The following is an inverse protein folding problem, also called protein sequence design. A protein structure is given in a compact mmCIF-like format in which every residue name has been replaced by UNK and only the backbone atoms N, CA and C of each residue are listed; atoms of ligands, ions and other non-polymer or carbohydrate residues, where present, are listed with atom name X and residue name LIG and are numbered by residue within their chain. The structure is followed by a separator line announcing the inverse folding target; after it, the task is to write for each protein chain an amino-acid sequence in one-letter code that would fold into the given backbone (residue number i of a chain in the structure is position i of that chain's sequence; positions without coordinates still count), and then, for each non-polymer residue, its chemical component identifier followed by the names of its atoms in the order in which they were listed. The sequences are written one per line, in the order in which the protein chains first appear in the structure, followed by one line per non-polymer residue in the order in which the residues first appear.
data_IF_843322012922
#
_entry.id   IF_843322012922
#
_cell.length_a   1.000
_cell.length_b   1.000
_cell.length_c   1.000
_cell.angle_alpha   90.00
_cell.angle_beta   90.00
_cell.angle_gamma   90.00
#
_symmetry.space_group_name_H-M   'P 1'
#
loop_
_entity.id
_entity.type
_entity.pdbx_description
1 polymer ?
#
# COMPACT_ATOMS: atom_id res chain seq x y z
N UNK A 1 16.49 -12.05 7.67
CA UNK A 1 16.82 -13.13 7.74
C UNK A 1 17.11 -14.45 8.33
N UNK A 2 16.83 -14.02 9.27
CA UNK A 2 16.93 -15.38 10.51
C UNK A 2 15.10 -15.96 10.34
N UNK A 3 14.76 -14.96 10.16
CA UNK A 3 12.64 -15.62 9.78
C UNK A 3 12.93 -16.96 9.31
N UNK A 4 13.64 -16.62 8.11
CA UNK A 4 13.02 -17.47 6.89
C UNK A 4 13.92 -19.04 6.87
N UNK A 5 15.10 -18.32 8.18
CA UNK A 5 16.16 -19.89 8.14
C UNK A 5 15.06 -20.41 9.26
N UNK A 6 14.39 -19.58 10.39
CA UNK A 6 13.88 -20.57 11.27
C UNK A 6 12.40 -21.15 10.71
N UNK A 7 11.59 -21.05 9.77
CA UNK A 7 11.22 -21.44 8.59
C UNK A 7 11.37 -23.03 8.11
N UNK A 8 12.56 -22.38 7.55
CA UNK A 8 13.06 -23.86 7.00
C UNK A 8 14.02 -24.98 7.66
N UNK A 9 14.43 -24.29 8.75
CA UNK A 9 14.81 -25.55 9.82
C UNK A 9 13.94 -25.88 10.12
N UNK A 10 12.76 -25.68 10.57
CA UNK A 10 11.60 -26.57 11.22
C UNK A 10 10.54 -26.90 10.25
N UNK A 11 11.06 -26.85 9.01
CA UNK A 11 10.63 -27.80 7.94
C UNK A 11 8.81 -26.86 7.84
N UNK A 12 8.71 -25.81 8.12
CA UNK A 12 7.17 -25.33 8.13
C UNK A 12 6.55 -25.34 9.29
N UNK A 13 7.31 -25.92 9.84
CA UNK A 13 6.19 -25.96 11.39
C UNK A 13 6.24 -24.18 11.57
N UNK A 14 7.27 -23.44 12.11
CA UNK A 14 7.30 -21.93 12.08
C UNK A 14 6.57 -21.26 11.01
N UNK A 15 5.54 -20.55 10.57
CA UNK A 15 4.94 -19.75 10.27
C UNK A 15 5.03 -18.15 10.81
N UNK A 16 5.15 -17.17 9.89
CA UNK A 16 5.29 -16.11 9.94
C UNK A 16 4.88 -14.98 9.26
N UNK A 17 4.36 -13.76 9.45
CA UNK A 17 3.42 -13.05 9.04
C UNK A 17 3.52 -11.76 9.06
N UNK A 18 4.70 -10.90 7.98
CA UNK A 18 5.18 -9.91 7.81
C UNK A 18 3.76 -9.07 7.66
N UNK A 19 3.37 -7.95 8.28
CA UNK A 19 1.84 -7.39 8.08
C UNK A 19 2.47 -5.53 8.36
N UNK A 20 2.28 -4.59 7.19
CA UNK A 20 2.59 -3.20 6.95
C UNK A 20 1.83 -2.90 6.05
N UNK A 21 1.46 -1.68 6.28
CA UNK A 21 1.04 -0.92 5.24
C UNK A 21 1.78 -1.18 3.73
N UNK A 22 1.38 0.17 2.53
CA UNK A 22 1.61 -0.19 1.36
C UNK A 22 2.84 -0.42 0.82
N UNK A 23 4.12 0.17 1.81
CA UNK A 23 5.37 -0.07 1.87
C UNK A 23 5.50 -1.71 1.50
N UNK A 24 5.29 -2.14 2.29
CA UNK A 24 5.17 -3.82 2.32
C UNK A 24 4.80 -3.92 1.10
N UNK A 25 3.69 -3.84 0.67
CA UNK A 25 3.03 -4.44 -0.62
C UNK A 25 4.31 -3.99 -1.78
N UNK A 26 5.07 -2.11 -2.07
CA UNK A 26 6.16 -2.17 -2.92
C UNK A 26 7.04 -2.71 -2.42
N UNK A 27 7.73 -3.02 -1.53
CA UNK A 27 9.00 -3.62 -1.21
C UNK A 27 8.40 -5.15 -1.54
N UNK A 28 7.62 -5.88 -1.72
CA UNK A 28 7.61 -7.46 -1.82
C UNK A 28 6.80 -7.30 -3.85
N UNK A 29 6.67 -6.25 -4.17
CA UNK A 29 6.74 -6.08 -5.95
C UNK A 29 8.19 -6.19 -6.43
N UNK A 30 8.53 -5.81 -5.81
CA UNK A 30 10.72 -5.58 -6.30
C UNK A 30 10.87 -6.71 -6.22
N UNK A 31 11.77 -7.77 -7.56
CA UNK A 31 11.91 -8.56 -6.94
C UNK A 31 13.47 -8.88 -6.62
N UNK A 32 13.79 -7.97 -6.70
CA UNK A 32 15.02 -7.81 -5.43
C UNK A 32 15.28 -7.35 -4.45
N UNK A 33 14.16 -8.15 -4.02
CA UNK A 33 13.89 -8.06 -2.31
C UNK A 33 13.93 -9.36 -1.72
N UNK A 34 14.17 -9.63 -0.74
CA UNK A 34 14.35 -10.81 0.10
C UNK A 34 12.44 -11.05 0.74
N UNK A 35 11.74 -9.87 0.29
CA UNK A 35 10.54 -10.04 0.66
C UNK A 35 9.40 -10.65 -0.30
N UNK A 36 9.98 -10.21 -1.60
CA UNK A 36 9.38 -11.08 -2.95
C UNK A 36 9.60 -12.54 -2.91
N UNK A 37 10.55 -12.97 -2.46
CA UNK A 37 10.29 -14.60 -2.49
C UNK A 37 9.70 -15.41 -0.96
N UNK A 38 8.86 -14.34 -0.46
CA UNK A 38 8.93 -15.00 0.76
C UNK A 38 7.07 -15.84 1.17
N UNK A 39 6.51 -15.13 -0.33
CA UNK A 39 5.10 -16.04 -0.75
C UNK A 39 4.59 -14.80 -1.61
N UNK A 40 2.73 -14.74 -1.63
CA UNK A 40 2.49 -14.24 -2.36
C UNK A 40 1.64 -12.84 -0.92
N UNK A 41 1.93 -11.83 -1.37
CA UNK A 41 1.24 -10.44 -0.67
C UNK A 41 -0.64 -10.49 -0.44
N UNK A 42 -0.75 -10.97 0.80
CA UNK A 42 -2.04 -10.46 1.22
C UNK A 42 -2.37 -9.18 1.30
N UNK A 43 -3.19 -8.70 0.75
CA UNK A 43 -3.82 -7.57 0.74
C UNK A 43 -5.27 -7.50 1.87
N UNK A 44 -4.92 -6.60 3.21
CA UNK A 44 -6.40 -7.13 3.48
C UNK A 44 -6.41 -5.56 3.30
N UNK A 45 -8.02 -5.85 2.20
CA UNK A 45 -9.20 -4.68 2.00
C UNK A 45 -9.79 -5.12 1.67
N UNK A 46 -11.29 -4.42 1.25
CA UNK A 46 -12.63 -4.82 0.79
C UNK A 46 -12.89 -6.30 0.18
N UNK A 47 -13.46 -6.90 0.98
CA UNK A 47 -13.92 -7.98 0.32
C UNK A 47 -14.33 -7.94 -1.16
N UNK A 48 -14.13 -7.96 -1.65
CA UNK A 48 -14.62 -7.77 -3.16
C UNK A 48 -13.89 -8.48 -4.37
N UNK A 49 -12.43 -8.95 -4.21
CA UNK A 49 -11.63 -9.41 -5.44
C UNK A 49 -11.39 -10.98 -5.11
N UNK A 50 -11.26 -11.67 -6.39
CA UNK A 50 -10.97 -12.91 -6.16
C UNK A 50 -12.23 -13.51 -5.76
N UNK A 51 -13.80 -13.49 -5.28
CA UNK A 51 -14.52 -14.60 -5.28
C UNK A 51 -14.96 -13.49 -3.95
N UNK A 52 -14.40 -12.91 -2.99
CA UNK A 52 -14.56 -12.53 -1.36
C UNK A 52 -15.51 -11.76 -1.41
N UNK A 53 -16.68 -11.04 -2.24
CA UNK A 53 -17.83 -10.94 -2.69
C UNK A 53 -18.69 -12.17 -1.80
N UNK A 54 -18.72 -12.56 -2.09
CA UNK A 54 -19.23 -14.18 -1.60
C UNK A 54 -19.00 -14.13 0.65
N UNK A 55 -18.15 -14.19 0.70
CA UNK A 55 -17.83 -13.95 2.18
C UNK A 55 -18.12 -12.71 2.80
N UNK A 56 -18.19 -11.84 1.73
CA UNK A 56 -18.81 -10.24 2.16
C UNK A 56 -20.29 -10.60 2.86
N UNK A 57 -21.02 -11.21 1.43
CA UNK A 57 -22.89 -11.46 1.71
C UNK A 57 -22.89 -12.18 3.00
N UNK A 58 -22.27 -13.34 3.28
CA UNK A 58 -21.96 -14.00 4.70
C UNK A 58 -21.87 -13.31 5.91
N UNK A 59 -20.74 -12.44 5.89
CA UNK A 59 -20.93 -11.52 7.09
C UNK A 59 -22.03 -10.75 7.38
N UNK A 60 -22.67 -10.57 5.96
CA UNK A 60 -24.60 -10.03 6.57
C UNK A 60 -24.90 -10.94 7.01
N UNK A 61 -25.31 -12.07 5.99
CA UNK A 61 -26.59 -12.80 5.86
C UNK A 61 -26.42 -13.83 7.38
N UNK A 62 -25.02 -14.52 7.29
CA UNK A 62 -25.21 -15.39 8.37
C UNK A 62 -25.19 -15.46 10.17
N UNK A 63 -25.35 -13.61 10.36
CA UNK A 63 -24.98 -13.76 12.09
C UNK A 63 -26.47 -12.70 11.78
N UNK A 64 -26.83 -12.02 11.19
CA UNK A 64 -28.90 -11.90 10.94
C UNK A 64 -29.32 -13.23 10.29
N UNK A 65 -29.18 -14.08 10.19
CA UNK A 65 -29.81 -15.27 9.89
C UNK A 65 -29.98 -16.02 11.31
N UNK A 66 -28.79 -15.87 12.08
CA UNK A 66 -28.59 -16.05 13.45
C UNK A 66 -29.23 -15.81 14.73
N UNK A 67 -30.15 -14.57 14.20
CA UNK A 67 -30.64 -13.94 15.39
C UNK A 67 -31.80 -13.90 15.20
N UNK A 68 -32.37 -14.56 13.56
CA UNK A 68 -33.92 -15.00 13.37
C UNK A 68 -34.09 -13.66 12.25
N UNK A 69 -33.51 -13.03 12.25
CA UNK A 69 -33.58 -12.01 11.10
C UNK A 69 -33.27 -12.53 9.60
N UNK A 70 -34.22 -11.85 8.83
CA UNK A 70 -34.31 -12.60 7.01
C UNK A 70 -34.62 -11.14 6.38
N UNK A 71 -33.72 -11.21 5.23
CA UNK A 71 -33.93 -10.32 3.81
C UNK A 71 -35.05 -10.26 3.58
N UNK A 72 -35.93 -9.28 2.91
CA UNK A 72 -36.81 -9.23 2.12
C UNK A 72 -36.50 -9.70 0.84
N UNK A 73 -35.19 -9.01 0.72
CA UNK A 73 -34.68 -9.10 -1.18
C UNK A 73 -32.71 -9.06 -1.03
N UNK A 74 -32.35 -9.84 -1.36
CA UNK A 74 -30.99 -10.41 -1.50
C UNK A 74 -30.53 -8.91 -2.08
N UNK A 75 -31.04 -7.72 -2.26
CA UNK A 75 -30.64 -6.18 -3.06
C UNK A 75 -30.41 -5.55 -2.07
N UNK A 76 -30.77 -5.92 -0.89
CA UNK A 76 -30.79 -5.44 0.35
C UNK A 76 -29.03 -5.50 1.11
N UNK A 77 -28.60 -6.59 0.88
CA UNK A 77 -27.37 -7.06 1.26
C UNK A 77 -26.36 -6.64 0.22
N UNK A 78 -26.78 -6.32 -1.40
CA UNK A 78 -25.68 -5.96 -1.70
C UNK A 78 -25.52 -4.66 -1.99
N UNK A 79 -27.33 -3.61 -1.26
CA UNK A 79 -26.65 -2.17 -0.79
C UNK A 79 -25.85 -2.13 0.51
N UNK A 80 -25.98 -2.78 1.45
CA UNK A 80 -25.34 -2.69 2.63
C UNK A 80 -23.99 -3.00 2.38
N UNK A 81 -23.65 -4.03 1.31
CA UNK A 81 -22.38 -4.23 0.94
C UNK A 81 -21.14 -2.63 0.43
N UNK A 82 -22.19 -2.19 -0.08
CA UNK A 82 -21.47 -1.45 -1.25
C UNK A 82 -21.93 0.24 -0.49
N UNK A 83 -22.88 0.46 0.45
CA UNK A 83 -22.56 1.93 1.35
C UNK A 83 -21.22 1.74 2.48
N UNK A 84 -20.83 -0.11 2.62
CA UNK A 84 -19.87 -0.29 3.44
C UNK A 84 -18.10 -0.47 2.73
N UNK A 85 -18.80 -0.28 1.35
CA UNK A 85 -17.33 -0.51 0.50
C UNK A 85 -17.17 -1.78 0.44
N UNK A 86 -17.73 -2.68 1.21
CA UNK A 86 -17.21 -3.89 1.28
C UNK A 86 -15.99 -4.18 2.29
N UNK A 87 -15.42 -3.11 3.04
CA UNK A 87 -14.84 -3.17 4.71
C UNK A 87 -15.37 -4.09 5.48
N UNK A 88 -15.01 -5.39 5.97
CA UNK A 88 -15.42 -6.02 6.97
C UNK A 88 -15.87 -5.46 8.52
N UNK A 89 -14.85 -4.64 8.51
CA UNK A 89 -15.60 -4.12 10.17
C UNK A 89 -16.56 -3.01 9.93
N UNK A 90 -16.91 -2.07 8.57
CA UNK A 90 -17.89 -1.74 8.27
C UNK A 90 -19.50 -2.16 8.38
N UNK A 91 -19.24 -3.42 7.48
CA UNK A 91 -19.85 -4.40 7.45
C UNK A 91 -20.51 -4.71 8.51
N UNK A 92 -19.48 -5.03 9.54
CA UNK A 92 -20.33 -5.72 10.95
C UNK A 92 -20.69 -3.95 11.80
N UNK A 93 -19.84 -3.20 11.77
CA UNK A 93 -20.68 -2.22 12.55
C UNK A 93 -21.75 -1.87 11.62
N UNK A 94 -22.10 -1.80 10.83
CA UNK A 94 -23.79 -1.47 9.86
C UNK A 94 -24.93 -2.16 10.33
N UNK A 95 -24.28 -4.08 10.62
CA UNK A 95 -24.89 -4.98 10.57
C UNK A 95 -25.41 -4.46 12.37
N UNK A 96 -24.43 -4.42 13.49
CA UNK A 96 -24.78 -4.19 14.91
C UNK A 96 -25.35 -3.28 14.67
N UNK A 97 -25.69 -1.43 14.18
CA UNK A 97 -26.53 -0.63 14.16
C UNK A 97 -27.97 -1.28 13.69
N UNK A 98 -27.96 -1.85 12.61
CA UNK A 98 -28.81 -2.39 12.29
C UNK A 98 -29.77 -3.32 13.39
N UNK A 99 -28.99 -4.14 13.79
CA UNK A 99 -29.69 -4.93 15.00
C UNK A 99 -30.02 -4.33 16.12
N UNK A 100 -29.08 -3.35 16.79
CA UNK A 100 -30.01 -2.58 17.65
C UNK A 100 -31.15 -1.36 17.04
N UNK A 101 -31.15 -1.14 16.07
CA UNK A 101 -32.46 -0.48 15.41
C UNK A 101 -33.56 -1.60 15.07
N UNK A 102 -33.46 -2.62 14.80
CA UNK A 102 -34.61 -3.49 14.70
C UNK A 102 -35.26 -4.09 15.76
N UNK A 103 -34.39 -4.34 17.12
CA UNK A 103 -34.14 -4.72 18.31
C UNK A 103 -35.23 -3.64 18.90
N UNK A 104 -35.47 -2.38 18.72
CA UNK A 104 -36.35 -1.44 19.64
C UNK A 104 -37.34 -0.92 18.84
N UNK A 105 -38.44 -1.40 20.09
CA UNK A 105 -40.07 -1.96 19.85
C UNK A 105 -40.61 -0.67 18.79
N UNK A 106 -39.93 0.92 19.27
CA UNK A 106 -40.44 2.06 19.33
C UNK A 106 -39.76 2.38 17.88
N UNK A 107 -39.23 1.70 16.99
CA UNK A 107 -38.78 1.58 15.64
C UNK A 107 -39.28 0.83 14.81
N UNK A 108 -38.37 -0.33 15.03
CA UNK A 108 -39.02 -1.59 14.24
C UNK A 108 -40.27 -2.43 14.92
N UNK A 109 -41.20 -2.15 14.20
CA UNK A 109 -42.67 -3.51 14.78
C UNK A 109 -42.59 -4.62 13.96
N UNK A 110 -42.64 -5.53 14.62
CA UNK A 110 -42.94 -6.80 14.16
C UNK A 110 -44.49 -7.72 14.68
N UNK A 111 -44.70 -8.25 13.74
CA UNK A 111 -46.22 -8.50 13.95
C UNK A 111 -45.87 -9.89 14.81
N UNK A 112 -45.98 -10.09 16.14
CA UNK A 112 -45.80 -11.37 16.88
C UNK A 112 -46.47 -12.62 16.50
N UNK A 113 -47.61 -12.55 15.33
CA UNK A 113 -48.37 -13.80 14.97
C UNK A 113 -47.28 -14.41 13.73
N UNK A 114 -46.50 -13.21 13.27
CA UNK A 114 -46.04 -13.70 12.24
C UNK A 114 -44.30 -13.95 11.89
N UNK A 115 -44.15 -13.77 13.46
CA UNK A 115 -42.35 -13.49 13.49
C UNK A 115 -42.05 -14.59 14.45
N UNK A 116 -40.93 -15.07 14.54
CA UNK A 116 -40.15 -15.41 13.65
C UNK A 116 -40.69 -15.64 12.80
N UNK A 117 -39.71 -15.75 11.41
CA UNK A 117 -38.35 -14.93 11.16
C UNK A 117 -38.64 -13.24 10.80
N UNK A 118 -37.93 -12.58 11.41
CA UNK A 118 -38.42 -10.95 11.46
C UNK A 118 -37.91 -10.61 10.01
N UNK A 119 -38.90 -9.97 9.19
CA UNK A 119 -38.59 -9.79 8.05
C UNK A 119 -37.68 -8.37 7.56
N UNK A 120 -36.40 -8.28 6.84
CA UNK A 120 -36.01 -6.97 7.19
C UNK A 120 -36.43 -6.33 5.93
N UNK A 121 -36.94 -5.09 6.17
CA UNK A 121 -37.31 -4.87 4.57
C UNK A 121 -36.29 -2.94 4.22
N UNK A 122 -36.58 -2.07 3.04
CA UNK A 122 -35.77 -1.60 2.72
C UNK A 122 -35.67 -0.66 4.17
N UNK A 123 -36.79 0.46 4.39
CA UNK A 123 -37.48 1.43 5.06
C UNK A 123 -35.86 0.88 6.46
N UNK A 124 -35.75 -0.24 6.83
CA UNK A 124 -35.10 -0.46 8.07
C UNK A 124 -33.30 -0.29 7.70
N UNK A 125 -33.31 -1.00 6.53
CA UNK A 125 -31.50 -0.58 5.70
C UNK A 125 -31.80 0.99 5.46
N UNK A 126 -32.82 1.45 5.24
CA UNK A 126 -32.52 3.13 5.02
C UNK A 126 -32.30 3.76 5.97
N UNK A 127 -32.95 3.58 7.25
CA UNK A 127 -32.80 4.28 8.92
C UNK A 127 -31.79 4.15 9.56
N UNK A 128 -31.17 2.67 9.18
CA UNK A 128 -29.84 2.18 9.63
C UNK A 128 -28.83 3.17 9.33
N UNK A 129 -28.86 3.25 7.74
CA UNK A 129 -27.72 4.13 7.05
C UNK A 129 -27.70 5.45 7.25
N UNK A 130 -29.16 5.86 7.26
CA UNK A 130 -29.02 7.48 7.96
C UNK A 130 -28.51 7.81 9.71
N UNK A 131 -28.16 7.45 9.84
CA UNK A 131 -27.44 6.80 11.57
C UNK A 131 -25.92 7.69 11.24
N UNK A 132 -25.68 8.73 11.94
CA UNK A 132 -24.78 9.22 11.57
C UNK A 132 -23.56 9.17 11.97
N UNK A 133 -23.45 8.03 13.29
CA UNK A 133 -22.52 7.18 13.51
C UNK A 133 -21.58 6.49 13.00
N UNK A 134 -22.98 6.10 11.57
CA UNK A 134 -22.31 5.16 10.88
C UNK A 134 -21.63 5.60 9.75
N UNK A 135 -21.98 7.05 8.99
CA UNK A 135 -21.64 7.57 7.95
C UNK A 135 -20.20 8.49 8.51
N UNK A 136 -20.30 8.60 9.54
CA UNK A 136 -18.66 8.98 10.46
C UNK A 136 -17.88 8.00 10.26
N UNK A 137 -18.29 6.67 10.81
CA UNK A 137 -17.21 6.03 10.57
C UNK A 137 -16.78 5.16 9.44
N UNK A 138 -17.31 5.64 7.77
CA UNK A 138 -17.36 5.47 6.29
C UNK A 138 -16.48 6.05 6.31
N UNK A 139 -16.60 7.32 6.62
CA UNK A 139 -15.99 8.55 6.18
C UNK A 139 -14.59 8.83 6.74
N UNK A 140 -14.28 8.59 8.23
CA UNK A 140 -13.20 8.20 9.22
C UNK A 140 -12.23 7.12 8.29
N UNK A 141 -12.74 5.92 8.42
CA UNK A 141 -12.14 4.86 7.81
C UNK A 141 -11.57 5.51 6.09
N UNK A 142 -12.12 5.80 5.35
CA UNK A 142 -11.85 6.34 4.14
C UNK A 142 -10.79 7.39 3.71
N UNK A 143 -11.03 7.97 4.88
CA UNK A 143 -10.26 9.67 5.30
C UNK A 143 -8.92 8.63 5.47
N UNK A 144 -8.54 7.86 6.66
CA UNK A 144 -7.55 6.91 7.20
C UNK A 144 -6.48 6.64 5.43
N UNK A 145 -7.92 6.02 4.54
CA UNK A 145 -6.91 5.13 3.91
C UNK A 145 -6.36 5.89 2.54
N UNK A 146 -6.85 7.54 2.75
CA UNK A 146 -6.45 8.09 1.98
C UNK A 146 -5.09 8.78 2.46
N UNK A 147 -4.99 9.06 4.10
CA UNK A 147 -3.58 9.24 4.92
C UNK A 147 -2.42 8.46 4.84
N UNK A 148 -2.76 7.41 4.07
CA UNK A 148 -1.79 6.60 3.44
C UNK A 148 -0.44 6.85 3.38
N UNK A 149 -1.05 7.57 2.20
CA UNK A 149 -0.06 8.25 1.42
C UNK A 149 -0.65 9.63 0.62
N UNK A 150 0.07 10.87 1.36
CA UNK A 150 -0.11 12.23 0.75
C UNK A 150 -0.82 12.32 -0.76
N UNK A 151 -0.33 11.26 -1.87
CA UNK A 151 -0.76 11.01 -2.91
C UNK A 151 -1.89 10.86 -3.57
N UNK A 152 -2.09 10.00 -2.69
CA UNK A 152 -3.68 9.12 -2.58
C UNK A 152 -4.91 10.26 -2.84
N UNK A 153 -4.60 11.06 -1.61
CA UNK A 153 -5.86 11.81 -1.57
C UNK A 153 -5.72 13.01 -2.48
N UNK A 154 -3.76 13.18 -3.35
CA UNK A 154 -4.67 14.33 -4.38
C UNK A 154 -5.27 13.76 -6.00
N UNK A 155 -4.90 12.49 -5.88
CA UNK A 155 -5.07 11.94 -7.13
C UNK A 155 -6.94 11.75 -6.68
N UNK A 156 -7.32 11.29 -5.77
CA UNK A 156 -9.04 10.42 -5.55
C UNK A 156 -9.37 11.78 -5.85
N UNK A 157 -9.16 13.31 -4.81
CA UNK A 157 -9.65 14.35 -5.25
C UNK A 157 -9.76 14.96 -6.53
N UNK A 158 -8.25 14.69 -7.52
CA UNK A 158 -8.43 15.07 -8.94
C UNK A 158 -9.80 14.52 -9.60
N UNK A 159 -9.74 13.42 -9.15
CA UNK A 159 -10.57 12.39 -10.16
C UNK A 159 -11.62 12.48 -10.16
N UNK A 160 -12.31 13.04 -8.65
CA UNK A 160 -13.53 13.14 -8.06
C UNK A 160 -13.86 14.49 -8.50
N UNK A 161 -13.56 15.56 -8.94
CA UNK A 161 -13.29 17.18 -9.23
C UNK A 161 -13.45 16.70 -10.34
N UNK A 162 -12.94 15.88 -11.93
CA UNK A 162 -13.21 16.03 -13.23
C UNK A 162 -14.54 15.25 -13.25
N UNK A 163 -14.57 13.81 -12.81
CA UNK A 163 -16.06 13.12 -12.24
C UNK A 163 -16.86 13.81 -11.78
N UNK A 164 -17.15 14.91 -11.14
CA UNK A 164 -18.09 15.95 -10.74
C UNK A 164 -18.59 16.68 -12.55
N UNK A 165 -17.74 17.32 -13.50
CA UNK A 165 -18.22 17.77 -14.26
C UNK A 165 -18.41 17.04 -15.50
N UNK A 166 -17.68 15.83 -15.79
CA UNK A 166 -17.95 14.57 -16.46
C UNK A 166 -18.30 13.93 -15.83
N UNK A 167 -19.59 13.41 -15.80
CA UNK A 167 -19.67 11.78 -15.14
C UNK A 167 -19.81 10.83 -15.81
N UNK A 168 -19.36 10.98 -17.34
CA UNK A 168 -18.79 9.53 -18.15
C UNK A 168 -17.48 9.04 -17.81
N UNK A 169 -16.90 9.61 -16.96
CA UNK A 169 -15.29 9.48 -16.53
C UNK A 169 -15.54 8.36 -15.36
N UNK A 170 -16.88 8.39 -15.06
CA UNK A 170 -16.93 7.13 -13.43
C UNK A 170 -17.04 5.77 -14.31
N UNK A 171 -17.63 6.05 -15.85
CA UNK A 171 -17.82 4.92 -17.15
C UNK A 171 -16.78 4.64 -18.05
N UNK A 172 -15.93 5.26 -18.33
CA UNK A 172 -14.87 5.35 -18.67
C UNK A 172 -13.85 5.01 -18.49
N UNK A 173 -13.88 5.83 -17.15
CA UNK A 173 -12.15 5.96 -16.52
C UNK A 173 -10.88 6.81 -17.18
N UNK A 174 -10.21 7.21 -17.07
CA UNK A 174 -8.63 7.96 -16.91
C UNK A 174 -7.99 7.00 -17.29
N UNK A 175 -6.62 7.02 -18.27
CA UNK A 175 -5.48 6.52 -18.39
C UNK A 175 -4.63 7.00 -17.47
N UNK A 176 -3.29 6.55 -17.52
CA UNK A 176 -2.53 7.15 -16.24
C UNK A 176 -2.02 8.28 -16.81
N UNK A 177 -1.74 8.46 -17.90
CA UNK A 177 -1.21 9.57 -18.25
C UNK A 177 -2.17 10.87 -18.14
N UNK A 178 -3.24 11.15 -18.40
CA UNK A 178 -4.16 12.07 -18.15
C UNK A 178 -4.20 12.15 -16.32
N UNK A 179 -4.26 11.20 -15.11
CA UNK A 179 -4.37 11.20 -13.84
C UNK A 179 -2.98 12.00 -13.66
N UNK A 180 -2.24 11.51 -14.14
CA UNK A 180 -0.36 12.30 -14.11
C UNK A 180 -0.19 13.71 -14.24
N UNK A 181 -0.79 13.73 -15.82
CA UNK A 181 -0.40 15.42 -15.78
C UNK A 181 -1.76 16.26 -14.75
N UNK A 182 -2.47 15.67 -14.31
CA UNK A 182 -3.39 16.66 -13.68
C UNK A 182 -2.60 16.68 -12.20
N UNK A 183 -2.47 15.40 -11.80
CA UNK A 183 -1.80 15.47 -10.48
C UNK A 183 -0.65 16.16 -10.31
N UNK A 184 0.26 16.33 -11.42
CA UNK A 184 0.83 17.72 -11.24
C UNK A 184 0.86 18.89 -11.30
N UNK A 185 -0.29 19.26 -12.25
CA UNK A 185 -0.43 20.44 -12.70
C UNK A 185 -1.09 20.81 -10.91
N UNK A 186 -1.61 19.82 -10.20
CA UNK A 186 -2.08 20.56 -9.03
C UNK A 186 -0.90 20.53 -8.00
N UNK A 187 0.01 19.63 -8.03
CA UNK A 187 1.15 19.50 -6.48
C UNK A 187 2.47 18.68 -7.62
N UNK A 188 2.86 19.52 -8.36
CA UNK A 188 4.09 19.13 -8.67
C UNK A 188 5.28 18.49 -7.70
N UNK A 189 5.26 19.81 -6.70
CA UNK A 189 6.01 19.76 -5.35
C UNK A 189 5.93 18.30 -4.76
N UNK A 190 4.46 17.52 -4.88
CA UNK A 190 4.46 16.54 -3.81
C UNK A 190 5.01 14.97 -4.74
N UNK A 191 5.31 15.45 -5.82
CA UNK A 191 5.72 14.59 -6.48
C UNK A 191 7.58 14.41 -6.89
N UNK A 192 8.12 13.93 -6.17
CA UNK A 192 10.18 14.19 -6.09
C UNK A 192 10.33 13.88 -7.64
N UNK A 193 11.34 14.63 -8.27
CA UNK A 193 11.62 14.25 -9.94
C UNK A 193 12.06 12.76 -10.26
N UNK A 194 11.95 11.76 -9.46
CA UNK A 194 12.07 10.34 -9.43
C UNK A 194 10.78 9.53 -9.34
N UNK A 195 9.91 10.54 -9.22
CA UNK A 195 8.77 9.92 -8.58
C UNK A 195 7.73 10.03 -9.62
N UNK A 196 7.91 10.69 -10.71
CA UNK A 196 7.41 11.65 -11.92
C UNK A 196 6.65 10.58 -12.96
N UNK A 197 7.38 9.00 -12.85
CA UNK A 197 7.13 8.59 -14.14
C UNK A 197 6.09 7.97 -13.72
N UNK A 198 5.54 7.59 -15.12
CA UNK A 198 4.21 6.78 -15.13
C UNK A 198 4.03 5.69 -14.37
N UNK A 199 4.84 4.90 -14.22
CA UNK A 199 4.93 3.58 -14.25
C UNK A 199 4.92 3.30 -12.51
N UNK A 200 5.51 4.75 -12.06
CA UNK A 200 5.04 4.60 -10.83
C UNK A 200 3.65 5.22 -10.79
N UNK A 201 3.09 5.91 -11.22
CA UNK A 201 1.40 6.28 -11.45
C UNK A 201 0.71 5.17 -11.39
N UNK A 202 0.66 4.37 -12.33
CA UNK A 202 0.18 2.79 -12.47
C UNK A 202 0.56 2.24 -10.98
N UNK A 203 1.63 2.40 -10.33
CA UNK A 203 2.02 1.35 -9.00
C UNK A 203 0.69 2.09 -8.18
N UNK A 204 0.65 3.64 -7.51
CA UNK A 204 -0.15 4.08 -7.13
C UNK A 204 -1.16 3.63 -7.26
N UNK A 205 -1.73 3.78 -8.75
CA UNK A 205 -3.19 3.29 -9.30
C UNK A 205 -3.59 2.15 -9.00
N UNK A 206 -2.78 1.31 -9.07
CA UNK A 206 -3.07 -0.21 -8.91
C UNK A 206 -3.30 -0.50 -7.07
N UNK A 207 -2.39 0.54 -6.39
CA UNK A 207 -2.17 0.37 -4.55
C UNK A 207 -3.52 1.03 -4.37
N UNK A 208 -3.90 1.77 -4.96
CA UNK A 208 -5.31 2.66 -4.77
C UNK A 208 -6.88 1.42 -4.86
N UNK A 209 -6.17 0.70 -6.33
CA UNK A 209 -7.27 0.05 -6.28
C UNK A 209 -7.79 -1.06 -5.15
N UNK A 210 -6.44 -1.62 -4.79
CA UNK A 210 -6.60 -2.60 -3.50
C UNK A 210 -6.84 -1.86 -2.52
N UNK A 211 -6.79 -0.61 -1.98
CA UNK A 211 -7.56 -0.27 -1.22
C UNK A 211 -8.91 -0.12 -1.33
N UNK A 212 -9.28 -0.04 -2.68
CA UNK A 212 -10.94 -0.12 -2.83
C UNK A 212 -11.47 1.62 -3.08
N UNK A 213 -10.66 2.68 -3.44
CA UNK A 213 -10.70 3.83 -3.93
C UNK A 213 -11.01 3.29 -4.91
N UNK A 214 -10.31 2.87 -6.33
CA UNK A 214 -10.22 2.85 -7.43
C UNK A 214 -11.00 1.39 -7.92
N UNK A 215 -11.19 1.45 -9.07
CA UNK A 215 -11.49 0.24 -9.62
C UNK A 215 -10.88 0.48 -11.34
N UNK A 216 -10.84 -0.62 -11.97
CA UNK A 216 -10.19 -0.93 -13.42
C UNK A 216 -11.23 -1.01 -14.52
N UNK A 217 -11.91 0.37 -15.39
CA UNK A 217 -12.25 -0.11 -16.93
C UNK A 217 -12.03 -0.79 -17.51
N UNK A 218 -10.66 -0.87 -17.70
CA UNK A 218 -10.15 -1.65 -18.71
C UNK A 218 -8.38 -2.11 -18.75
N UNK A 219 -7.92 -2.36 -19.57
CA UNK A 219 -6.75 -2.71 -18.75
C UNK A 219 -5.21 -1.65 -18.38
N UNK A 220 -5.77 -0.68 -19.00
CA UNK A 220 -4.89 0.44 -18.40
C UNK A 220 -5.75 1.94 -17.99
N UNK A 221 -6.96 1.59 -17.78
CA UNK A 221 -7.98 2.44 -17.09
C UNK A 221 -8.24 2.88 -16.04
N UNK A 222 -8.43 3.61 -15.22
CA UNK A 222 -8.79 3.71 -13.67
C UNK A 222 -10.33 5.02 -13.76
N UNK A 223 -10.70 4.24 -12.14
CA UNK A 223 -12.06 5.30 -12.35
C UNK A 223 -12.36 5.02 -10.65
N UNK A 224 -13.16 6.11 -9.98
CA UNK A 224 -13.39 6.10 -9.05
C UNK A 224 -14.30 4.82 -8.53
N UNK A 225 -14.23 4.21 -7.75
CA UNK A 225 -15.13 2.92 -7.53
C UNK A 225 -16.71 2.85 -7.55
N UNK A 226 -16.81 3.72 -6.90
CA UNK A 226 -18.55 3.84 -7.31
C UNK A 226 -19.06 5.59 -6.75
N UNK A 227 -20.15 5.74 -7.18
CA UNK A 227 -20.67 6.91 -7.03
C UNK A 227 -20.65 7.71 -5.69
N UNK A 228 -20.62 6.32 -4.44
CA UNK A 228 -20.78 6.39 -3.30
C UNK A 228 -18.65 6.95 -2.47
N UNK A 229 -17.85 6.28 -3.29
CA UNK A 229 -17.11 6.82 -2.93
C UNK A 229 -16.62 8.53 -3.45
N UNK A 230 -16.93 8.85 -4.36
CA UNK A 230 -17.46 9.93 -5.16
C UNK A 230 -18.23 11.15 -3.65
N UNK A 231 -19.37 10.37 -3.58
CA UNK A 231 -20.43 10.98 -2.55
C UNK A 231 -19.13 11.15 -1.07
N UNK A 232 -18.37 10.80 -0.78
CA UNK A 232 -17.59 10.19 0.54
C UNK A 232 -16.59 11.81 0.60
N UNK A 233 -16.35 11.85 -0.63
CA UNK A 233 -14.81 12.87 -1.25
C UNK A 233 -15.36 14.17 -1.24
N UNK A 234 -16.50 14.04 -1.15
CA UNK A 234 -17.24 15.68 -0.85
C UNK A 234 -18.29 15.94 -2.28
N UNK A 235 -18.66 17.61 -2.06
CA UNK A 235 -19.08 18.16 -3.02
C UNK A 235 -17.92 19.09 -3.78
N UNK A 236 -18.33 19.46 -4.75
CA UNK A 236 -17.26 20.47 -5.34
C UNK A 236 -16.25 21.15 -4.86
N UNK A 237 -17.30 22.12 -4.05
CA UNK A 237 -16.78 23.00 -2.94
C UNK A 237 -15.52 22.23 -2.11
N UNK A 238 -16.17 21.09 -1.37
CA UNK A 238 -15.49 20.59 -0.39
C UNK A 238 -14.17 19.96 -0.78
N UNK A 239 -13.90 19.76 -2.21
CA UNK A 239 -13.06 18.80 -2.79
C UNK A 239 -12.15 20.21 -3.06
N UNK A 240 -12.54 21.26 -3.46
CA UNK A 240 -11.71 22.53 -3.81
C UNK A 240 -10.99 22.57 -2.74
N UNK A 241 -11.58 23.01 -1.87
CA UNK A 241 -10.90 23.73 -0.25
C UNK A 241 -9.78 22.07 -0.06
N UNK A 242 -10.28 20.95 -0.29
CA UNK A 242 -10.24 20.19 0.67
C UNK A 242 -8.16 19.77 -0.45
N UNK A 243 -8.21 20.19 -1.33
CA UNK A 243 -7.54 20.55 -2.66
C UNK A 243 -6.53 21.36 -1.91
N UNK A 244 -6.98 22.33 -2.32
CA UNK A 244 -6.55 23.75 -1.81
C UNK A 244 -5.18 23.39 -0.27
N UNK A 245 -6.29 22.50 0.55
CA UNK A 245 -5.76 22.15 1.88
C UNK A 245 -4.40 20.86 1.85
N UNK A 246 -4.34 20.13 0.47
CA UNK A 246 -3.61 18.95 0.61
C UNK A 246 -2.77 19.26 -0.16
N UNK A 247 -2.83 20.27 -1.07
CA UNK A 247 -1.08 20.97 -1.64
C UNK A 247 -0.18 21.91 -1.05
N UNK A 248 -1.03 22.72 0.21
CA UNK A 248 -0.53 23.82 1.32
C UNK A 248 -0.24 22.81 2.01
N UNK A 249 -0.39 21.46 2.53
CA UNK A 249 0.75 20.83 3.82
C UNK A 249 2.32 20.62 3.06
N UNK A 250 2.80 20.79 4.28
CA UNK A 250 4.34 20.67 3.95
C UNK A 250 4.06 18.97 3.28
N UNK A 251 5.37 18.84 2.38
CA UNK A 251 5.67 17.67 2.06
C UNK A 251 6.59 16.91 3.11
N UNK A 252 6.01 16.55 3.92
CA UNK A 252 6.37 15.17 4.43
C UNK A 252 6.97 14.20 3.85
N UNK A 253 8.40 13.85 3.80
CA UNK A 253 9.02 12.97 3.31
C UNK A 253 8.32 11.60 3.35
N UNK A 254 7.67 10.90 2.79
CA UNK A 254 7.09 9.34 3.40
C UNK A 254 8.12 8.72 2.48
N UNK A 255 8.72 7.45 4.09
CA UNK A 255 9.28 6.63 4.32
C UNK A 255 9.09 5.65 2.47
N UNK A 256 10.57 6.04 1.30
CA UNK A 256 10.85 5.72 0.25
C UNK A 256 12.02 4.59 0.23
N UNK A 257 12.17 3.44 0.38
CA UNK A 257 13.31 2.92 0.61
C UNK A 257 14.43 2.67 -0.74
N UNK A 258 13.59 3.63 -1.96
CA UNK A 258 14.29 3.96 -2.86
C UNK A 258 15.48 4.80 -2.86
N UNK A 259 15.00 5.86 -2.03
CA UNK A 259 15.64 7.14 -2.01
C UNK A 259 16.24 7.38 -0.29
N UNK A 260 15.39 6.72 1.19
CA UNK A 260 15.55 6.61 2.43
C UNK A 260 17.14 5.85 2.66
N UNK A 261 18.03 6.82 3.11
CA UNK A 261 19.55 6.34 3.28
C UNK A 261 19.24 6.08 4.66
N UNK A 262 19.57 4.79 5.39
CA UNK A 262 19.44 4.54 6.59
C UNK A 262 20.29 4.83 7.75
N UNK A 263 19.50 5.68 9.00
CA UNK A 263 20.85 5.84 9.66
C UNK A 263 21.94 5.08 10.75
N UNK A 264 22.89 5.58 10.92
CA UNK A 264 23.87 4.67 11.55
C UNK A 264 23.32 4.88 12.99
N UNK A 265 23.34 3.44 13.25
CA UNK A 265 22.99 2.83 14.34
C UNK A 265 23.42 3.67 15.69
N UNK A 266 24.65 4.30 15.42
CA UNK A 266 25.31 5.12 17.07
C UNK A 266 24.88 6.53 16.51
N UNK A 267 24.54 7.11 15.69
CA UNK A 267 24.29 8.52 15.38
C UNK A 267 23.19 8.74 14.39
N UNK A 268 22.23 9.49 14.70
CA UNK A 268 20.80 9.39 14.35
C UNK A 268 21.20 10.24 13.12
N UNK A 269 21.90 10.90 13.58
CA UNK A 269 21.86 12.07 12.06
C UNK A 269 22.66 11.96 10.78
N UNK A 270 23.89 11.16 11.53
CA UNK A 270 24.74 10.50 10.21
C UNK A 270 23.79 9.25 9.29
N UNK A 271 24.01 9.33 8.12
CA UNK A 271 22.76 8.54 7.03
C UNK A 271 24.44 7.79 6.09
N UNK A 272 23.61 6.19 6.10
CA UNK A 272 24.51 5.38 4.87
C UNK A 272 24.77 6.27 3.55
N UNK A 273 25.90 6.30 3.10
CA UNK A 273 25.92 7.00 1.84
C UNK A 273 25.39 6.31 0.53
N UNK A 274 24.25 4.73 0.68
CA UNK A 274 23.82 3.76 0.12
C UNK A 274 22.25 4.13 0.30
N UNK A 275 21.57 3.69 -0.76
CA UNK A 275 19.72 3.86 -0.53
C UNK A 275 19.47 2.68 0.01
N UNK A 276 18.51 2.56 1.12
CA UNK A 276 18.14 1.12 1.24
C UNK A 276 17.60 -0.04 0.19
N UNK A 277 17.59 0.74 -1.21
CA UNK A 277 17.47 -0.23 -2.40
C UNK A 277 18.76 -0.64 -2.56
N UNK A 278 19.79 -0.05 -2.72
CA UNK A 278 21.48 -0.44 -3.20
C UNK A 278 21.96 -1.38 -1.88
N UNK A 279 21.74 -1.18 -0.74
CA UNK A 279 22.08 -2.06 0.57
C UNK A 279 21.23 -3.36 0.63
N UNK A 280 19.84 -3.59 -0.23
CA UNK A 280 19.45 -4.53 -0.56
C UNK A 280 20.07 -5.46 -1.47
N UNK A 281 20.31 -4.89 -2.70
CA UNK A 281 21.05 -5.26 -3.50
C UNK A 281 22.12 -5.76 -3.45
N UNK A 282 23.02 -5.31 -2.60
CA UNK A 282 24.14 -5.98 -2.19
C UNK A 282 24.07 -7.20 -1.46
N UNK A 283 22.73 -7.10 -0.05
CA UNK A 283 22.53 -8.17 0.29
C UNK A 283 21.88 -9.54 -0.36
N UNK A 284 21.80 -9.18 -1.63
CA UNK A 284 21.38 -10.73 -2.90
C UNK A 284 22.72 -11.31 -3.36
N UNK A 285 23.99 -10.95 -3.60
CA UNK A 285 24.78 -11.11 -4.30
C UNK A 285 24.95 -12.58 -3.70
N UNK A 286 24.85 -13.65 -5.09
CA UNK A 286 24.96 -14.81 -4.91
C UNK A 286 26.30 -15.60 -5.29
N UNK A 287 26.84 -14.57 -6.21
CA UNK A 287 28.56 -14.45 -6.31
C UNK A 287 29.44 -13.92 -5.38
N UNK A 288 30.58 -14.51 -4.90
CA UNK A 288 31.51 -14.34 -3.42
C UNK A 288 31.80 -13.11 -3.45
N UNK A 289 32.02 -12.46 -4.42
CA UNK A 289 32.05 -10.68 -4.43
C UNK A 289 31.24 -9.93 -5.12
N UNK A 290 30.76 -8.62 -4.50
CA UNK A 290 30.46 -7.20 -4.83
C UNK A 290 31.40 -5.98 -4.93
N UNK A 291 31.11 -5.42 -5.78
CA UNK A 291 31.97 -4.13 -6.13
C UNK A 291 30.88 -2.36 -6.11
N UNK A 292 31.45 -1.69 -5.02
CA UNK A 292 31.07 -0.46 -5.31
C UNK A 292 31.49 0.51 -5.25
N UNK A 293 31.18 1.51 -6.52
CA UNK A 293 32.20 2.61 -7.18
C UNK A 293 31.49 3.60 -6.49
N UNK A 294 32.35 4.37 -6.05
CA UNK A 294 32.20 5.52 -5.60
C UNK A 294 33.23 6.49 -5.49
N UNK A 295 33.16 7.55 -5.26
CA UNK A 295 34.30 8.75 -5.15
C UNK A 295 34.08 9.30 -3.26
N UNK A 296 35.24 9.70 -2.58
CA UNK A 296 35.67 10.52 -1.25
C UNK A 296 34.38 11.11 -1.10
N UNK A 297 33.90 11.96 -1.98
CA UNK A 297 33.08 13.07 -1.60
C UNK A 297 31.62 12.41 -1.74
N UNK A 298 31.22 10.72 -2.05
CA UNK A 298 29.89 10.43 -2.13
C UNK A 298 30.18 9.20 -0.30
N UNK A 299 31.46 9.75 0.36
CA UNK A 299 31.24 9.35 1.90
C UNK A 299 31.83 7.45 1.48
N UNK A 300 32.34 7.37 0.64
CA UNK A 300 32.95 5.79 0.01
C UNK A 300 33.56 5.38 1.49
N UNK A 301 34.39 5.89 1.70
CA UNK A 301 35.45 5.76 2.97
C UNK A 301 34.69 5.04 4.17
N UNK A 302 33.11 5.98 4.15
CA UNK A 302 32.45 5.12 5.63
C UNK A 302 31.48 3.90 5.64
N UNK A 303 31.38 3.52 4.12
CA UNK A 303 31.01 2.48 3.67
C UNK A 303 30.74 1.19 4.73
N UNK A 304 31.87 0.82 4.97
CA UNK A 304 32.27 -0.17 5.61
C UNK A 304 31.32 0.13 6.98
N UNK A 305 31.69 1.09 8.07
CA UNK A 305 30.84 1.47 8.78
C UNK A 305 29.28 1.09 9.33
N UNK A 306 28.19 1.13 7.83
CA UNK A 306 27.20 0.93 7.75
C UNK A 306 27.09 -0.22 6.93
N UNK A 307 27.79 -0.72 6.14
CA UNK A 307 27.76 -2.44 5.25
C UNK A 307 27.95 -3.50 6.94
N UNK A 308 28.82 -3.19 6.93
CA UNK A 308 29.16 -4.51 8.32
C UNK A 308 28.37 -5.07 9.18
N UNK A 309 28.24 -3.73 9.99
CA UNK A 309 26.93 -4.28 11.26
C UNK A 309 25.37 -5.13 10.27
N UNK A 310 25.11 -4.47 9.02
CA UNK A 310 23.88 -4.79 8.48
C UNK A 310 24.10 -6.17 7.54
N UNK A 311 25.12 -6.69 6.76
CA UNK A 311 25.36 -7.24 5.82
C UNK A 311 26.21 -8.26 6.70
N UNK A 312 26.48 -8.46 7.89
CA UNK A 312 26.85 -9.62 8.61
C UNK A 312 28.35 -9.66 7.80
N UNK A 313 29.18 -8.47 7.11
CA UNK A 313 30.44 -8.97 6.54
C UNK A 313 32.03 -8.95 7.57
N UNK A 314 32.08 -9.80 6.68
CA UNK A 314 33.58 -10.01 7.97
C UNK A 314 34.94 -9.14 6.85
N UNK A 315 34.83 -8.67 5.76
CA UNK A 315 35.82 -8.42 4.67
C UNK A 315 35.50 -7.09 3.62
N UNK A 316 35.64 -6.08 4.04
CA UNK A 316 35.89 -5.13 2.82
C UNK A 316 36.98 -4.07 2.61
N UNK A 317 37.31 -4.51 0.97
CA UNK A 317 38.81 -4.20 1.29
C UNK A 317 38.68 -3.49 -0.10
N UNK A 318 39.16 -2.38 0.22
CA UNK A 318 39.69 -1.30 -0.95
C UNK A 318 40.73 -1.86 -2.00
N UNK A 319 41.49 -1.41 -3.28
CA UNK A 319 42.11 -2.52 -3.92
C UNK A 319 43.32 -1.46 -3.52
N UNK A 320 44.33 -2.38 -3.41
CA UNK A 320 45.90 -1.39 -3.33
C UNK A 320 46.48 -1.12 -3.98
N UNK A 321 45.92 -1.41 -5.33
CA UNK A 321 46.28 -0.92 -6.85
C UNK A 321 45.53 -0.09 -7.15
N UNK A 322 46.09 1.18 -8.30
CA UNK A 322 45.41 2.22 -8.56
C UNK A 322 44.89 1.17 -9.89
N UNK A 323 43.79 0.78 -10.41
CA UNK A 323 42.80 -0.27 -11.69
C UNK A 323 43.27 0.54 -12.66
N UNK A 324 45.03 0.16 -13.44
CA UNK A 324 45.13 0.82 -14.50
C UNK A 324 44.27 0.37 -15.87
N UNK A 325 43.23 -0.39 -15.57
CA UNK A 325 43.10 -1.38 -17.19
C UNK A 325 42.59 -2.61 -16.43
N UNK A 326 41.58 -3.54 -17.07
CA UNK A 326 40.91 -4.56 -17.20
C UNK A 326 42.21 -5.88 -16.64
N UNK A 327 43.42 -6.11 -17.06
CA UNK A 327 44.11 -6.79 -16.52
C UNK A 327 44.53 -6.74 -14.97
N UNK A 328 44.41 -5.54 -14.46
CA UNK A 328 44.63 -5.09 -13.12
C UNK A 328 43.86 -5.50 -12.18
N UNK A 329 42.50 -5.54 -12.59
CA UNK A 329 41.43 -5.33 -11.99
C UNK A 329 41.22 -7.43 -12.05
N UNK A 330 41.63 -7.96 -13.23
CA UNK A 330 41.27 -9.16 -13.06
C UNK A 330 42.18 -10.30 -12.12
N UNK A 331 43.83 -9.59 -12.26
CA UNK A 331 44.39 -9.89 -11.19
C UNK A 331 43.54 -9.94 -9.43
N UNK A 332 43.60 -8.48 -9.25
CA UNK A 332 43.06 -8.12 -7.68
C UNK A 332 41.93 -9.24 -7.48
N UNK A 333 40.72 -9.14 -8.52
CA UNK A 333 39.60 -10.02 -8.32
C UNK A 333 40.37 -11.44 -8.09
N UNK A 334 40.97 -11.87 -8.66
CA UNK A 334 41.57 -13.52 -8.64
C UNK A 334 42.27 -13.54 -6.99
N UNK A 335 42.71 -12.45 -6.42
CA UNK A 335 43.28 -12.66 -5.00
C UNK A 335 41.93 -12.74 -4.18
N UNK A 336 40.74 -11.97 -4.41
CA UNK A 336 39.74 -12.06 -3.66
C UNK A 336 38.84 -13.60 -3.87
N UNK A 337 38.57 -14.20 -4.75
CA UNK A 337 38.30 -15.10 -5.31
C UNK A 337 39.08 -16.73 -4.57
N UNK A 338 40.55 -16.54 -3.95
CA UNK A 338 40.93 -17.12 -3.48
C UNK A 338 40.68 -17.05 -2.09
N UNK A 339 39.96 -16.30 -1.39
CA UNK A 339 39.01 -16.09 -0.05
C UNK A 339 37.91 -16.95 0.64
N UNK A 340 37.83 -17.97 -0.45
CA UNK A 340 36.27 -18.71 -0.92
C UNK A 340 35.06 -18.77 0.19
N UNK A 341 35.14 -18.17 2.19
CA UNK A 341 34.29 -18.40 3.10
C UNK A 341 33.66 -17.33 3.49
N UNK A 342 33.58 -16.22 2.88
CA UNK A 342 32.45 -14.94 2.90
C UNK A 342 32.84 -14.11 1.89
N UNK A 343 31.66 -13.52 2.51
CA UNK A 343 30.78 -12.62 0.56
C UNK A 343 32.00 -10.89 1.31
N UNK A 344 33.06 -10.62 -0.17
CA UNK A 344 33.73 -9.44 0.22
C UNK A 344 33.40 -8.48 -0.64
N UNK A 345 33.04 -7.55 0.06
CA UNK A 345 32.55 -5.82 -0.42
C UNK A 345 34.05 -5.48 -1.29
N UNK A 346 34.14 -5.07 -2.36
CA UNK A 346 35.21 -4.04 -3.15
C UNK A 346 35.08 -3.33 -2.63
N UNK A 347 35.37 -1.87 -2.42
CA UNK A 347 35.15 -0.27 -2.93
C UNK A 347 36.56 0.21 -3.52
N UNK A 348 35.78 1.09 -4.89
CA UNK A 348 36.76 1.41 -6.00
C UNK A 348 36.56 2.57 -6.31
N UNK A 349 37.45 3.44 -5.72
CA UNK A 349 37.59 4.82 -6.51
C UNK A 349 37.45 4.86 -8.25
N UNK A 350 36.08 5.89 -8.11
CA UNK A 350 36.13 6.36 -9.62
C UNK A 350 36.85 7.63 -9.85
N UNK A 351 37.41 7.99 -9.43
CA UNK A 351 38.68 9.04 -9.45
C UNK A 351 39.94 8.10 -10.50
N UNK A 352 39.92 7.37 -11.37
CA UNK A 352 40.56 7.49 -12.53
C UNK A 352 40.22 6.38 -13.96
#
# INVERSE_FOLDING_TARGET
LELRRLAEDTNGAFKFVLAGLHDVQRTSRDPNTPLAQLGRPVCIGPLLEGGEHVEARRLVEEPMEALGFRFASPDLVTRILSHTNYYPSLIQQFCHLLVEHLSNPGVARFDPRSTPPYRVEERHVDDAYRAQSLREAIRKRFSLTLDLDPRYRLIALVMALEALEDRELLVRGYDAWEIRTKALEWWEPGFPPGERGLDVFRTLLDEMVGLGVLHKTGADRWTLRSANVLNLLGTYKDIEEELERAISAEVKPSYNHLYFRRADLTDVMRRSPLTGMDESRLAQHESGAAMVFGARAASRDQLSKFLVPTLGLSVVQTPPIRLDGPDSLCRWLSTLLELRAQPVFALVDESH
#
